data_IF_527602531761
#
_entry.id   IF_527602531761
#
_cell.length_a   1.000
_cell.length_b   1.000
_cell.length_c   1.000
_cell.angle_alpha   90.00
_cell.angle_beta   90.00
_cell.angle_gamma   90.00
#
_symmetry.space_group_name_H-M   'P 1'
#
loop_
_entity.id
_entity.type
_entity.pdbx_description
1 polymer ?
#
# COMPACT_ATOMS: atom_id res chain seq x y z
N UNK A 1 -11.35 -36.29 -16.43
CA UNK A 1 -12.43 -35.31 -15.96
C UNK A 1 -11.77 -33.77 -15.13
N UNK A 2 -12.39 -33.01 -15.60
CA UNK A 2 -12.14 -31.60 -15.10
C UNK A 2 -12.24 -31.79 -13.41
N UNK A 3 -11.50 -30.87 -12.90
CA UNK A 3 -11.41 -31.02 -11.22
C UNK A 3 -12.88 -30.23 -11.00
N UNK A 4 -13.48 -30.12 -9.76
CA UNK A 4 -14.65 -29.23 -9.19
C UNK A 4 -13.77 -27.82 -9.34
N UNK A 5 -12.63 -27.68 -8.41
CA UNK A 5 -12.19 -26.35 -9.11
C UNK A 5 -11.91 -25.63 -10.26
N UNK A 6 -11.11 -26.68 -11.05
CA UNK A 6 -11.14 -26.32 -12.68
C UNK A 6 -12.97 -25.34 -13.51
N UNK A 7 -13.55 -26.35 -13.46
CA UNK A 7 -14.61 -26.11 -13.69
C UNK A 7 -15.39 -24.59 -12.67
N UNK A 8 -15.14 -24.52 -11.53
CA UNK A 8 -14.96 -23.05 -10.34
C UNK A 8 -14.68 -21.92 -11.28
N UNK A 9 -13.37 -22.07 -11.34
CA UNK A 9 -12.55 -21.16 -11.62
C UNK A 9 -12.69 -20.68 -13.52
N UNK A 10 -13.35 -21.73 -14.57
CA UNK A 10 -13.43 -21.31 -15.56
C UNK A 10 -14.71 -21.11 -15.86
N UNK A 11 -15.67 -21.22 -14.65
CA UNK A 11 -16.75 -20.81 -15.14
C UNK A 11 -17.39 -19.31 -15.67
N UNK A 12 -18.00 -18.95 -16.73
CA UNK A 12 -18.29 -18.22 -17.46
C UNK A 12 -19.34 -17.19 -16.48
N UNK A 13 -19.10 -16.19 -16.41
CA UNK A 13 -19.36 -15.04 -15.55
C UNK A 13 -19.96 -13.82 -16.27
N UNK A 14 -20.63 -12.79 -15.95
CA UNK A 14 -20.86 -11.83 -16.73
C UNK A 14 -19.69 -10.54 -16.25
N UNK A 15 -19.34 -9.73 -17.43
CA UNK A 15 -18.14 -8.95 -17.64
C UNK A 15 -18.55 -7.58 -16.61
N UNK A 16 -19.67 -7.39 -16.72
CA UNK A 16 -20.17 -6.04 -15.75
C UNK A 16 -19.31 -5.67 -14.56
N UNK A 17 -19.09 -6.77 -13.66
CA UNK A 17 -17.92 -6.54 -12.68
C UNK A 17 -16.91 -6.08 -12.69
N UNK A 18 -16.00 -6.32 -13.41
CA UNK A 18 -14.78 -6.23 -14.06
C UNK A 18 -14.72 -4.88 -14.70
N UNK A 19 -15.68 -4.55 -15.65
CA UNK A 19 -15.69 -3.37 -16.37
C UNK A 19 -15.92 -2.11 -15.46
N UNK A 20 -17.01 -2.22 -14.72
CA UNK A 20 -17.21 -1.24 -13.50
C UNK A 20 -16.10 -1.04 -12.47
N UNK A 21 -15.46 -2.22 -12.42
CA UNK A 21 -14.24 -1.99 -11.32
C UNK A 21 -13.04 -1.68 -12.12
N UNK A 22 -13.19 -1.54 -13.18
CA UNK A 22 -11.93 -1.05 -14.37
C UNK A 22 -12.17 0.28 -14.45
N UNK A 23 -13.35 0.90 -14.38
CA UNK A 23 -13.88 2.41 -14.39
C UNK A 23 -13.45 3.02 -13.57
N UNK A 24 -13.91 2.84 -12.18
CA UNK A 24 -14.04 3.12 -10.88
C UNK A 24 -12.50 2.94 -10.60
N UNK A 25 -11.86 2.01 -11.08
CA UNK A 25 -10.63 1.83 -10.74
C UNK A 25 -9.57 3.42 -11.32
N UNK A 26 -9.39 3.21 -12.56
CA UNK A 26 -8.96 4.79 -13.58
C UNK A 26 -9.65 5.92 -13.03
N UNK A 27 -10.36 5.96 -12.62
CA UNK A 27 -11.71 7.26 -12.32
C UNK A 27 -10.94 8.01 -11.09
N UNK A 28 -11.16 6.78 -9.65
CA UNK A 28 -9.75 7.13 -8.60
C UNK A 28 -8.37 7.15 -8.48
N UNK A 29 -7.60 6.48 -9.43
CA UNK A 29 -6.27 6.58 -9.85
C UNK A 29 -6.22 8.07 -9.75
N UNK A 30 -7.11 8.58 -11.34
CA UNK A 30 -7.23 9.69 -11.64
C UNK A 30 -7.22 11.21 -10.58
N UNK A 31 -8.18 10.78 -9.67
CA UNK A 31 -8.94 11.91 -8.83
C UNK A 31 -7.34 11.60 -7.69
N UNK A 32 -7.13 10.70 -7.00
CA UNK A 32 -5.64 10.40 -6.69
C UNK A 32 -4.31 11.29 -7.14
N UNK A 33 -4.19 11.13 -8.05
CA UNK A 33 -2.91 11.87 -8.67
C UNK A 33 -3.01 13.17 -8.72
N UNK A 34 -4.86 13.59 -9.29
CA UNK A 34 -4.83 15.28 -9.42
C UNK A 34 -4.60 16.09 -7.97
N UNK A 35 -5.43 15.08 -7.73
CA UNK A 35 -5.09 15.49 -5.66
C UNK A 35 -4.10 15.97 -5.31
N UNK A 36 -3.14 14.70 -5.70
CA UNK A 36 -1.78 14.64 -4.77
C UNK A 36 -0.66 15.70 -5.54
N UNK A 37 -0.94 16.52 -6.81
CA UNK A 37 -0.88 17.43 -7.75
C UNK A 37 -1.29 18.96 -7.14
N UNK A 38 -2.66 18.87 -6.42
CA UNK A 38 -3.16 20.00 -6.23
C UNK A 38 -2.53 20.26 -5.01
N UNK A 39 -2.22 18.98 -4.14
CA UNK A 39 -1.66 19.72 -2.66
C UNK A 39 -0.16 20.32 -2.70
N UNK A 40 0.03 20.18 -3.92
CA UNK A 40 1.69 20.70 -3.89
C UNK A 40 2.55 19.59 -3.87
N UNK A 41 2.02 18.58 -3.43
CA UNK A 41 2.79 17.70 -3.24
C UNK A 41 4.23 16.80 -3.81
N UNK A 42 4.17 17.18 -5.53
CA UNK A 42 4.43 16.47 -6.27
C UNK A 42 6.18 17.70 -6.16
N UNK A 43 5.98 19.58 -6.11
CA UNK A 43 6.92 19.97 -5.85
C UNK A 43 7.47 19.74 -4.54
N UNK A 44 6.84 19.65 -3.18
CA UNK A 44 7.16 19.48 -1.76
C UNK A 44 7.97 17.79 -1.62
N UNK A 45 7.58 17.00 -2.05
CA UNK A 45 8.15 15.66 -1.88
C UNK A 45 9.07 15.57 -2.86
N UNK A 46 9.28 15.51 -3.99
CA UNK A 46 9.91 15.38 -5.56
C UNK A 46 11.09 16.17 -5.99
N UNK A 47 10.88 17.59 -5.64
CA UNK A 47 11.84 18.58 -6.63
C UNK A 47 12.23 19.60 -5.24
N UNK A 48 11.81 19.66 -4.40
CA UNK A 48 12.51 20.79 -3.01
C UNK A 48 13.56 19.62 -2.53
N UNK A 49 13.36 18.57 -1.84
CA UNK A 49 14.17 17.34 -1.60
C UNK A 49 15.11 17.28 -2.17
N UNK A 50 16.72 17.10 -1.42
CA UNK A 50 18.02 17.16 -2.09
C UNK A 50 18.42 15.69 -1.54
N UNK A 51 17.90 14.78 -0.79
CA UNK A 51 17.81 13.61 -0.70
C UNK A 51 16.72 12.95 -0.55
N UNK A 52 16.66 11.37 -1.12
CA UNK A 52 15.55 10.57 -0.96
C UNK A 52 16.21 9.13 -0.92
N UNK A 53 14.93 8.63 0.64
CA UNK A 53 15.52 7.51 0.94
C UNK A 53 15.23 6.33 -0.34
N UNK A 54 15.76 5.18 -0.52
CA UNK A 54 15.43 4.17 -1.17
C UNK A 54 14.54 2.70 -0.80
N UNK A 55 14.03 2.52 -1.85
CA UNK A 55 13.82 0.75 -1.46
C UNK A 55 15.26 0.22 -1.55
N UNK A 56 15.36 -0.57 -1.13
CA UNK A 56 16.83 -1.71 -1.22
C UNK A 56 16.87 -2.33 -2.31
N UNK A 57 17.61 -2.38 -3.36
CA UNK A 57 17.70 -3.29 -5.05
C UNK A 57 16.23 -1.58 -5.61
N UNK A 58 16.21 -0.94 -5.19
CA UNK A 58 15.77 -0.03 -6.07
C UNK A 58 15.94 1.15 -6.04
N UNK A 59 17.51 1.73 -5.85
CA UNK A 59 18.48 2.83 -5.87
C UNK A 59 18.44 3.77 -6.93
N UNK A 60 18.30 2.47 -7.66
CA UNK A 60 18.39 3.51 -9.21
C UNK A 60 16.91 4.31 -9.41
N UNK A 61 15.74 4.23 -8.62
CA UNK A 61 14.64 4.80 -8.99
C UNK A 61 14.89 6.08 -8.35
N UNK A 62 14.86 7.42 -9.26
CA UNK A 62 14.84 8.64 -8.00
C UNK A 62 14.08 9.71 -9.16
N UNK A 63 13.59 10.68 -8.14
CA UNK A 63 13.10 12.23 -9.04
C UNK A 63 13.99 12.76 -10.14
N UNK A 64 12.98 12.54 -11.35
CA UNK A 64 13.95 12.97 -12.53
C UNK A 64 13.63 14.64 -12.73
N UNK A 65 13.92 15.40 -11.41
CA UNK A 65 13.82 16.53 -10.79
C UNK A 65 12.65 17.54 -11.31
N UNK A 66 12.69 18.60 -12.59
CA UNK A 66 11.22 19.01 -12.96
C UNK A 66 10.46 17.70 -13.47
N UNK A 67 11.36 16.96 -14.63
CA UNK A 67 10.45 16.02 -14.97
C UNK A 67 9.93 15.25 -14.43
N UNK A 68 9.79 14.89 -13.07
CA UNK A 68 8.97 14.18 -12.10
C UNK A 68 7.70 14.26 -12.60
N UNK A 69 7.13 16.08 -13.32
CA UNK A 69 5.70 16.46 -13.34
C UNK A 69 5.35 15.43 -14.64
N UNK A 70 6.40 14.98 -15.88
CA UNK A 70 5.84 14.27 -16.94
C UNK A 70 5.05 13.22 -16.93
N UNK A 71 5.84 12.04 -15.04
CA UNK A 71 5.43 11.04 -15.01
C UNK A 71 4.39 10.84 -14.05
N UNK A 72 3.95 11.79 -13.39
CA UNK A 72 2.37 12.05 -13.14
C UNK A 72 1.80 12.39 -14.27
N UNK A 73 1.86 13.23 -15.43
CA UNK A 73 0.82 13.50 -16.12
C UNK A 73 0.67 11.94 -17.52
N UNK A 74 2.14 11.24 -17.41
CA UNK A 74 1.80 9.89 -17.57
C UNK A 74 0.82 9.02 -16.80
N UNK A 75 1.71 8.81 -15.79
CA UNK A 75 0.34 8.12 -14.66
C UNK A 75 -1.05 8.50 -14.91
N UNK A 76 -1.66 10.12 -15.27
CA UNK A 76 -2.72 10.40 -14.93
C UNK A 76 -3.61 10.24 -16.46
N UNK A 77 -2.93 10.42 -17.24
CA UNK A 77 -3.37 10.05 -18.59
C UNK A 77 -3.71 8.59 -18.52
N UNK A 78 -2.72 7.39 -18.29
CA UNK A 78 -2.82 6.37 -17.96
C UNK A 78 -4.28 5.60 -17.47
N UNK A 79 -4.51 6.22 -16.22
CA UNK A 79 -5.59 6.31 -16.00
C UNK A 79 -7.13 6.45 -16.53
N UNK A 80 -6.78 7.90 -16.86
CA UNK A 80 -8.05 7.89 -18.31
C UNK A 80 -8.15 6.51 -18.91
N UNK A 81 -7.03 6.13 -19.58
CA UNK A 81 -7.47 5.61 -20.90
C UNK A 81 -7.56 3.89 -20.44
N UNK A 82 -7.16 3.50 -19.08
CA UNK A 82 -7.93 2.25 -18.19
C UNK A 82 -8.82 2.89 -18.09
N UNK A 83 -10.14 3.93 -17.09
CA UNK A 83 -11.08 4.11 -17.33
C UNK A 83 -12.18 3.84 -18.32
N UNK A 84 -11.42 4.17 -19.57
CA UNK A 84 -12.28 4.06 -20.68
C UNK A 84 -11.97 2.87 -21.17
N UNK A 85 -10.98 2.01 -20.85
CA UNK A 85 -10.76 0.78 -21.40
C UNK A 85 -10.62 1.38 -23.13
N UNK A 86 -9.67 2.11 -23.41
CA UNK A 86 -8.71 2.06 -24.75
C UNK A 86 -7.40 1.69 -24.74
N UNK A 87 -7.00 1.03 -25.62
CA UNK A 87 -5.77 0.70 -25.59
C UNK A 87 -5.33 -0.42 -24.12
N UNK A 88 -6.15 -1.32 -23.58
CA UNK A 88 -6.33 -1.27 -22.08
C UNK A 88 -5.22 -2.19 -21.94
N UNK A 89 -4.52 -2.67 -21.87
CA UNK A 89 -4.04 -3.52 -21.69
C UNK A 89 -2.15 -2.85 -21.97
N UNK A 90 -1.83 -1.70 -22.92
CA UNK A 90 -1.07 -0.91 -22.72
C UNK A 90 -1.31 -0.12 -22.24
N UNK A 91 -2.38 0.46 -21.81
CA UNK A 91 -2.92 1.69 -20.64
C UNK A 91 -2.32 1.21 -19.27
N UNK A 92 -2.94 0.09 -18.57
CA UNK A 92 -2.41 -0.78 -17.71
C UNK A 92 -1.28 -0.96 -17.09
N UNK A 93 -0.41 -1.33 -18.08
CA UNK A 93 1.11 -1.42 -18.17
C UNK A 93 1.57 -0.04 -17.92
N UNK A 94 1.49 0.68 -18.58
CA UNK A 94 1.97 2.56 -18.47
C UNK A 94 1.13 2.91 -17.17
N UNK A 95 0.50 2.59 -16.19
CA UNK A 95 -0.30 2.53 -15.15
C UNK A 95 0.54 2.16 -14.24
N UNK A 96 0.76 0.86 -14.13
CA UNK A 96 1.35 0.20 -13.35
C UNK A 96 2.93 0.54 -13.56
N UNK A 97 3.80 1.00 -14.11
CA UNK A 97 4.94 1.29 -14.48
C UNK A 97 5.26 2.57 -13.95
N UNK A 98 3.97 3.50 -14.29
CA UNK A 98 4.35 4.88 -14.16
C UNK A 98 4.08 5.09 -12.77
N UNK A 99 2.89 4.50 -11.98
CA UNK A 99 2.46 4.48 -10.36
C UNK A 99 3.82 4.19 -9.47
N UNK A 100 4.05 2.76 -10.04
CA UNK A 100 5.14 2.18 -9.20
C UNK A 100 6.15 3.00 -9.30
N UNK A 101 6.78 3.44 -10.50
CA UNK A 101 8.05 4.53 -10.24
C UNK A 101 7.58 5.20 -9.53
N UNK A 102 6.77 5.93 -9.22
CA UNK A 102 6.04 7.21 -8.63
C UNK A 102 6.31 7.11 -7.07
N UNK A 103 6.43 5.73 -6.48
CA UNK A 103 6.12 5.47 -5.29
C UNK A 103 7.24 4.28 -5.19
N UNK A 104 8.41 4.08 -5.53
CA UNK A 104 9.95 3.75 -5.77
C UNK A 104 10.61 5.15 -5.69
N UNK A 105 10.75 6.16 -5.50
CA UNK A 105 11.05 7.23 -5.75
C UNK A 105 11.69 7.57 -4.52
N UNK A 106 10.88 7.42 -3.46
CA UNK A 106 11.43 8.64 -2.12
C UNK A 106 10.43 6.89 -1.31
N UNK A 107 11.31 6.53 -0.33
CA UNK A 107 10.53 5.50 0.79
C UNK A 107 9.51 6.15 1.59
N UNK A 108 10.32 7.09 2.05
CA UNK A 108 9.32 8.18 3.04
C UNK A 108 8.29 8.71 3.16
N UNK A 109 7.46 8.24 1.93
CA UNK A 109 5.78 8.36 1.22
C UNK A 109 5.44 7.11 1.51
N UNK A 110 5.93 6.02 1.81
CA UNK A 110 5.20 4.89 2.13
C UNK A 110 3.78 4.62 2.84
N UNK A 111 3.09 3.95 2.00
CA UNK A 111 1.85 3.38 2.12
C UNK A 111 1.19 2.12 2.15
N UNK A 112 1.16 1.17 2.63
CA UNK A 112 0.50 0.03 2.14
C UNK A 112 -0.59 0.20 1.02
N UNK A 113 -1.89 1.44 1.32
CA UNK A 113 -2.41 0.80 0.32
C UNK A 113 -2.25 1.44 -1.27
N UNK A 114 -1.07 2.49 -1.17
CA UNK A 114 -0.04 2.69 -2.79
C UNK A 114 0.39 1.42 -3.01
N UNK A 115 1.17 1.12 -1.95
CA UNK A 115 1.60 -0.96 -2.48
C UNK A 115 0.19 -1.76 -3.09
N UNK A 116 -0.67 -1.49 -2.68
CA UNK A 116 -2.03 -2.13 -3.15
C UNK A 116 -2.34 -1.55 -4.10
N UNK A 117 -2.38 -0.66 -4.31
CA UNK A 117 -2.91 -0.54 -6.21
C UNK A 117 -1.58 -0.96 -6.99
N UNK A 118 -0.62 -0.66 -6.59
CA UNK A 118 0.74 -1.09 -7.28
C UNK A 118 0.71 -2.84 -7.82
N UNK A 119 0.37 -3.65 -6.91
CA UNK A 119 0.04 -4.90 -6.98
C UNK A 119 -1.53 -5.18 -7.68
N UNK A 120 -2.29 -4.64 -7.18
CA UNK A 120 -3.54 -4.64 -7.83
C UNK A 120 -3.78 -4.49 -9.73
N UNK A 121 -3.00 -2.98 -10.09
CA UNK A 121 -2.73 -2.94 -11.27
C UNK A 121 -1.79 -3.85 -11.96
N UNK A 122 -1.06 -4.90 -11.36
CA UNK A 122 -0.33 -5.85 -11.92
C UNK A 122 -0.93 -6.51 -12.30
N UNK A 123 -1.90 -7.05 -11.42
CA UNK A 123 -2.96 -8.30 -11.25
C UNK A 123 -4.09 -7.93 -12.71
N UNK A 124 -4.30 -6.93 -12.74
CA UNK A 124 -4.93 -6.25 -13.77
C UNK A 124 -4.11 -6.29 -15.43
N UNK A 125 -3.22 -6.35 -15.44
CA UNK A 125 -2.76 -6.24 -16.60
C UNK A 125 -3.21 -8.07 -17.25
N UNK A 126 -3.17 -8.87 -16.28
CA UNK A 126 -3.94 -10.22 -17.04
C UNK A 126 -5.00 -10.43 -17.47
N UNK A 127 -5.91 -9.72 -16.29
CA UNK A 127 -7.51 -9.65 -16.37
C UNK A 127 -7.91 -8.68 -17.97
N UNK A 128 -8.95 -9.75 -18.70
CA UNK A 128 -9.89 -9.10 -19.44
C UNK A 128 -10.78 -7.94 -19.36
N UNK A 129 -10.35 -6.79 -19.02
CA UNK A 129 -11.14 -6.21 -18.02
C UNK A 129 -11.83 -5.20 -19.14
N UNK A 130 -10.84 -5.07 -20.30
CA UNK A 130 -11.70 -4.52 -21.79
C UNK A 130 -12.18 -5.08 -22.52
N UNK A 131 -12.57 -6.40 -21.98
CA UNK A 131 -13.70 -7.47 -23.22
C UNK A 131 -15.40 -6.74 -22.89
N UNK A 132 -15.52 -6.20 -22.26
CA UNK A 132 -17.16 -5.43 -22.04
C UNK A 132 -17.31 -3.98 -21.93
N UNK A 133 -18.08 -3.08 -21.81
CA UNK A 133 -18.59 -1.97 -21.76
C UNK A 133 -17.27 -0.97 -21.41
N UNK A 134 -16.75 -1.03 -22.70
CA UNK A 134 -14.95 -0.23 -23.02
C UNK A 134 -14.37 0.46 -24.45
N UNK A 135 -13.94 1.36 -24.75
CA UNK A 135 -13.82 1.93 -26.35
C UNK A 135 -12.82 0.24 -27.28
N UNK A 136 -12.33 -0.04 -26.13
CA UNK A 136 -11.62 -0.97 -27.32
C UNK A 136 -12.76 -2.50 -27.87
N UNK A 137 -13.75 -2.92 -26.78
CA UNK A 137 -14.63 -3.65 -27.37
C UNK A 137 -16.00 -2.83 -28.36
N UNK A 138 -16.09 -1.54 -28.09
CA UNK A 138 -17.23 -0.76 -29.00
C UNK A 138 -16.56 -0.51 -30.25
N UNK A 139 -14.76 -0.26 -30.63
CA UNK A 139 -14.22 -0.26 -31.65
C UNK A 139 -13.89 -1.12 -32.41
N UNK A 140 -13.95 -2.77 -31.91
CA UNK A 140 -13.51 -3.83 -32.01
C UNK A 140 -14.47 -4.73 -32.12
N UNK A 141 -15.94 -4.97 -32.64
CA UNK A 141 -16.22 -6.06 -31.80
C UNK A 141 -15.63 -7.72 -31.44
N UNK A 142 -14.53 -7.87 -32.27
CA UNK A 142 -14.11 -9.20 -31.81
C UNK A 142 -13.68 -9.40 -30.47
N UNK A 143 -13.24 -8.31 -29.83
CA UNK A 143 -12.91 -7.98 -28.30
C UNK A 143 -14.46 -7.69 -27.59
N UNK A 144 -15.30 -8.13 -27.78
CA UNK A 144 -16.53 -7.66 -26.77
C UNK A 144 -16.90 -9.18 -26.76
N UNK A 145 -17.30 -8.96 -25.66
CA UNK A 145 -17.28 -10.66 -24.51
C UNK A 145 -18.36 -10.35 -23.34
N UNK A 146 -19.84 -11.01 -23.78
CA UNK A 146 -20.49 -10.26 -22.73
C UNK A 146 -19.58 -11.36 -21.21
N UNK A 147 -19.33 -12.43 -21.42
CA UNK A 147 -19.13 -13.37 -19.89
C UNK A 147 -17.51 -13.88 -20.39
N UNK A 148 -16.86 -14.07 -19.41
CA UNK A 148 -15.39 -13.91 -19.21
C UNK A 148 -15.00 -15.17 -17.92
N UNK A 149 -14.11 -15.66 -17.67
CA UNK A 149 -14.16 -16.53 -16.75
C UNK A 149 -13.98 -16.30 -15.60
N UNK A 150 -14.49 -16.61 -14.34
CA UNK A 150 -14.92 -16.41 -13.06
C UNK A 150 -13.67 -15.99 -12.33
N UNK A 151 -12.49 -17.02 -12.82
CA UNK A 151 -11.10 -16.37 -11.78
C UNK A 151 -10.36 -15.08 -11.76
N UNK A 152 -11.11 -14.47 -13.46
CA UNK A 152 -10.82 -12.83 -13.48
C UNK A 152 -11.18 -12.13 -12.75
N UNK A 153 -12.37 -12.36 -12.34
CA UNK A 153 -13.00 -11.81 -11.20
C UNK A 153 -12.76 -11.58 -9.83
N UNK A 154 -12.48 -13.34 -9.31
CA UNK A 154 -12.12 -13.61 -8.40
C UNK A 154 -10.73 -13.80 -7.76
N UNK A 155 -9.86 -13.74 -8.82
CA UNK A 155 -8.70 -13.20 -8.35
C UNK A 155 -8.99 -11.43 -7.87
N UNK A 156 -9.52 -10.74 -8.40
CA UNK A 156 -9.96 -9.17 -7.71
C UNK A 156 -10.39 -9.03 -5.89
N UNK A 157 -11.12 -10.33 -5.97
CA UNK A 157 -12.17 -10.98 -4.56
C UNK A 157 -10.44 -11.20 -3.80
N UNK A 158 -9.82 -12.39 -4.20
CA UNK A 158 -8.94 -12.97 -3.39
C UNK A 158 -7.95 -11.60 -2.59
N UNK A 159 -7.41 -10.71 -3.61
CA UNK A 159 -6.68 -9.89 -3.36
C UNK A 159 -7.00 -8.79 -2.34
N UNK A 160 -8.32 -8.75 -2.16
CA UNK A 160 -8.61 -7.87 -1.17
C UNK A 160 -8.51 -8.67 0.41
N UNK A 161 -9.54 -9.99 0.11
CA UNK A 161 -9.39 -10.62 1.08
C UNK A 161 -7.89 -11.05 1.70
N UNK A 162 -7.25 -11.13 1.11
CA UNK A 162 -5.81 -11.10 1.60
C UNK A 162 -5.55 -9.77 1.79
N UNK A 163 -5.61 -8.78 1.70
CA UNK A 163 -5.17 -7.62 2.48
C UNK A 163 -5.97 -7.64 3.41
N UNK A 164 -7.64 -7.74 4.42
CA UNK A 164 -8.61 -7.42 4.82
C UNK A 164 -8.03 -8.44 6.33
N UNK A 165 -7.59 -9.62 5.26
CA UNK A 165 -6.93 -10.70 6.09
C UNK A 165 -5.78 -10.71 7.15
N UNK A 166 -4.80 -10.17 6.47
CA UNK A 166 -3.80 -9.79 6.98
C UNK A 166 -3.75 -8.44 7.95
N UNK A 167 -4.54 -7.68 7.63
CA UNK A 167 -4.71 -6.58 8.46
C UNK A 167 -5.39 -6.96 9.69
N UNK A 168 -6.08 -7.80 9.60
CA UNK A 168 -6.88 -8.25 11.21
C UNK A 168 -5.63 -9.12 12.08
N UNK A 169 -5.12 -10.20 11.05
CA UNK A 169 -4.29 -11.23 11.40
C UNK A 169 -3.32 -10.72 12.21
N UNK A 170 -2.46 -9.59 11.62
CA UNK A 170 -1.51 -8.65 12.30
C UNK A 170 -2.00 -7.41 13.95
N UNK A 171 -3.24 -7.69 14.13
CA UNK A 171 -3.68 -6.91 14.91
C UNK A 171 -4.24 -7.98 16.52
N UNK A 172 -3.63 -9.33 16.09
CA UNK A 172 -3.81 -10.51 17.06
C UNK A 172 -3.02 -10.77 18.40
N UNK A 173 -2.06 -9.51 18.39
CA UNK A 173 -1.06 -9.08 19.55
C UNK A 173 -1.56 -8.41 20.81
N UNK A 174 -0.32 -8.92 21.73
CA UNK A 174 -1.37 -8.39 23.52
C UNK A 174 -1.45 -6.50 23.17
N UNK A 175 -0.35 -5.47 22.31
CA UNK A 175 -0.50 -4.24 22.74
C UNK A 175 -1.58 -3.91 21.90
N UNK A 176 -2.03 -4.57 20.96
CA UNK A 176 -3.68 -3.97 20.27
C UNK A 176 -5.29 -4.38 20.76
N UNK A 177 -4.67 -6.02 21.44
CA UNK A 177 -6.17 -6.33 22.28
C UNK A 177 -6.03 -6.10 23.36
N UNK A 178 -5.15 -6.40 24.11
CA UNK A 178 -4.93 -6.21 25.62
C UNK A 178 -4.60 -5.01 26.47
N UNK A 179 -3.41 -3.77 25.57
CA UNK A 179 -3.59 -2.70 25.79
C UNK A 179 -4.41 -1.64 25.22
N UNK A 180 -4.74 -1.92 24.10
CA UNK A 180 -5.60 -1.01 22.78
C UNK A 180 -4.96 0.38 22.33
N UNK A 181 -3.40 -0.44 22.53
CA UNK A 181 -2.58 0.45 22.17
C UNK A 181 -2.08 0.12 20.12
N UNK A 182 -1.86 1.34 19.55
CA UNK A 182 -1.82 2.80 20.00
C UNK A 182 -3.46 3.80 20.33
N UNK A 183 -4.19 3.41 19.85
CA UNK A 183 -5.46 3.22 19.97
C UNK A 183 -6.26 4.56 21.28
N UNK A 184 -5.62 4.31 22.31
CA UNK A 184 -5.17 5.16 23.57
C UNK A 184 -4.60 5.76 23.23
N UNK A 185 -3.70 6.52 22.52
CA UNK A 185 -2.89 7.48 22.13
C UNK A 185 -3.47 8.35 21.03
N UNK A 186 -4.08 7.54 19.73
CA UNK A 186 -4.71 8.76 19.00
C UNK A 186 -6.06 8.75 18.94
N UNK A 187 -6.93 8.02 20.16
CA UNK A 187 -8.16 8.35 19.83
C UNK A 187 -8.20 9.72 20.70
N UNK A 188 -7.85 9.86 21.87
CA UNK A 188 -7.86 11.29 22.58
C UNK A 188 -7.83 12.39 21.58
N UNK A 189 -6.76 12.38 20.99
CA UNK A 189 -6.22 13.32 20.02
C UNK A 189 -7.31 13.65 18.97
N UNK A 190 -8.30 12.99 18.83
CA UNK A 190 -9.92 13.60 18.33
C UNK A 190 -10.70 13.80 19.01
N UNK A 191 -10.91 14.73 20.27
CA UNK A 191 -12.11 14.73 21.04
C UNK A 191 -12.79 15.85 20.39
N UNK A 192 -12.65 16.66 19.42
CA UNK A 192 -12.56 18.01 18.69
C UNK A 192 -14.29 17.09 17.91
N UNK A 193 -13.73 15.59 17.43
CA UNK A 193 -14.79 15.07 16.54
C UNK A 193 -16.34 15.42 16.61
N UNK A 194 -17.11 15.83 16.00
CA UNK A 194 -18.98 16.01 15.99
C UNK A 194 -19.34 14.73 16.27
N UNK A 195 -20.18 14.67 17.47
CA UNK A 195 -20.94 14.16 17.72
C UNK A 195 -20.20 12.31 18.97
N UNK A 196 -18.98 12.33 18.60
CA UNK A 196 -18.29 11.06 19.10
C UNK A 196 -17.25 11.78 19.98
N UNK A 197 -16.87 12.87 19.41
CA UNK A 197 -15.29 13.17 20.27
C UNK A 197 -14.75 13.22 21.76
N UNK A 198 -16.15 13.52 22.06
CA UNK A 198 -16.29 13.60 23.93
C UNK A 198 -16.38 11.94 24.79
N UNK A 199 -16.28 10.89 23.54
CA UNK A 199 -16.24 9.35 23.90
C UNK A 199 -14.99 8.68 23.60
N UNK A 200 -14.08 9.55 22.65
CA UNK A 200 -12.84 8.99 22.53
C UNK A 200 -11.62 8.99 23.40
N UNK A 201 -11.96 9.82 24.25
CA UNK A 201 -11.34 9.81 25.70
C UNK A 201 -11.41 8.70 26.49
N UNK A 202 -12.30 8.15 26.55
CA UNK A 202 -13.14 7.00 27.22
C UNK A 202 -12.07 5.80 27.46
N UNK A 203 -11.66 5.38 27.99
CA UNK A 203 -10.93 3.36 27.59
C UNK A 203 -11.42 2.86 27.25
N UNK A 204 -12.92 2.18 27.95
CA UNK A 204 -13.98 1.16 27.16
C UNK A 204 -13.97 1.89 25.26
N UNK A 205 -14.09 2.70 25.13
CA UNK A 205 -13.89 3.18 23.60
C UNK A 205 -12.57 2.68 22.75
N UNK A 206 -11.50 3.00 23.64
CA UNK A 206 -10.10 2.36 23.04
C UNK A 206 -10.27 1.06 22.72
N UNK A 207 -10.79 0.23 23.50
CA UNK A 207 -11.01 -1.20 23.80
C UNK A 207 -12.00 -1.73 22.21
N UNK A 208 -13.23 -1.03 22.26
CA UNK A 208 -14.37 -1.41 21.70
C UNK A 208 -13.71 -1.33 20.33
N UNK A 209 -13.14 -0.12 20.16
CA UNK A 209 -12.39 -0.12 18.84
C UNK A 209 -11.31 -0.91 18.07
N UNK A 210 -10.48 -1.05 19.52
CA UNK A 210 -9.53 -2.19 19.20
C UNK A 210 -10.07 -3.89 18.51
N UNK A 211 -10.78 -4.38 19.50
CA UNK A 211 -11.82 -5.19 19.44
C UNK A 211 -12.93 -5.18 18.29
N UNK A 212 -12.75 -4.37 18.21
CA UNK A 212 -13.85 -4.12 16.37
C UNK A 212 -13.11 -4.16 15.15
N UNK A 213 -12.37 -3.79 15.64
CA UNK A 213 -10.69 -3.70 14.35
C UNK A 213 -10.74 -4.57 13.96
N UNK A 214 -10.15 -5.78 14.71
CA UNK A 214 -9.83 -7.12 14.54
C UNK A 214 -10.71 -8.18 13.91
N UNK A 215 -11.83 -8.02 14.81
CA UNK A 215 -13.17 -8.52 14.43
C UNK A 215 -13.59 -8.24 13.34
N UNK A 216 -13.62 -7.02 13.05
CA UNK A 216 -14.01 -6.62 11.27
C UNK A 216 -13.25 -7.18 10.09
N UNK A 217 -11.72 -6.63 9.78
CA UNK A 217 -10.56 -7.18 9.18
C UNK A 217 -11.00 -8.76 9.19
N UNK A 218 -11.13 -9.38 9.61
CA UNK A 218 -10.62 -10.98 10.21
C UNK A 218 -12.08 -11.53 8.99
N UNK A 219 -13.62 -10.94 9.77
CA UNK A 219 -14.37 -11.38 9.01
C UNK A 219 -15.06 -11.12 7.70
N UNK A 220 -14.84 -9.66 7.42
CA UNK A 220 -15.13 -8.57 6.62
C UNK A 220 -15.17 -9.75 4.88
N UNK A 221 -13.78 -10.27 4.63
CA UNK A 221 -13.90 -10.71 3.62
C UNK A 221 -14.95 -11.70 3.32
N UNK A 222 -15.29 -12.71 4.62
CA UNK A 222 -15.76 -13.80 4.47
C UNK A 222 -17.61 -13.34 4.32
N UNK A 223 -17.91 -12.64 5.02
CA UNK A 223 -19.55 -11.70 5.10
C UNK A 223 -19.74 -10.85 3.79
N UNK A 224 -18.79 -10.37 2.94
CA UNK A 224 -18.87 -10.26 1.38
C UNK A 224 -18.93 -11.16 0.59
N UNK A 225 -18.16 -12.62 0.65
CA UNK A 225 -18.21 -13.41 -0.51
C UNK A 225 -19.68 -13.89 0.32
N UNK A 226 -19.83 -14.01 1.44
CA UNK A 226 -21.66 -15.45 1.50
C UNK A 226 -23.13 -13.71 1.19
N UNK A 227 -23.37 -14.25 0.26
CA UNK A 227 -24.58 -13.82 -0.65
C UNK A 227 -25.55 -12.90 0.30
N UNK A 228 -25.50 -13.64 1.25
CA UNK A 228 -26.75 -13.17 2.31
C UNK A 228 -26.12 -12.23 3.16
N UNK A 229 -25.07 -12.19 3.32
CA UNK A 229 -24.44 -11.11 4.04
C UNK A 229 -24.35 -10.32 4.23
N UNK A 230 -24.15 -9.92 2.55
CA UNK A 230 -23.11 -8.93 1.51
C UNK A 230 -23.31 -7.65 1.97
N UNK A 231 -24.94 -7.41 1.61
CA UNK A 231 -25.40 -5.85 1.82
C UNK A 231 -24.99 -5.65 3.26
N UNK A 232 -25.09 -6.18 4.15
CA UNK A 232 -24.79 -5.84 5.19
C UNK A 232 -23.39 -5.35 5.53
N UNK A 233 -22.74 -6.52 4.96
CA UNK A 233 -21.27 -6.59 5.30
C UNK A 233 -20.65 -4.95 4.18
N UNK A 234 -21.87 -4.96 3.12
CA UNK A 234 -20.88 -3.68 2.75
C UNK A 234 -21.21 -2.64 3.24
N UNK A 235 -22.40 -2.46 4.12
CA UNK A 235 -22.88 -1.19 5.46
C UNK A 235 -21.67 -1.42 5.87
N UNK A 236 -21.26 -2.32 6.70
CA UNK A 236 -19.73 -2.19 7.65
C UNK A 236 -18.91 -1.69 7.03
N UNK A 237 -18.44 -2.05 5.70
CA UNK A 237 -17.14 -1.49 4.76
C UNK A 237 -17.23 -0.07 4.72
N UNK A 238 -18.39 0.61 4.19
CA UNK A 238 -18.24 1.92 4.54
C UNK A 238 -18.33 2.68 5.76
N UNK A 239 -19.26 2.01 6.98
CA UNK A 239 -19.03 2.66 8.05
C UNK A 239 -17.81 2.69 8.66
N UNK A 240 -17.12 1.68 8.59
CA UNK A 240 -15.74 1.19 9.09
C UNK A 240 -14.55 2.55 8.06
N UNK A 241 -14.88 2.51 7.32
CA UNK A 241 -13.72 3.19 6.22
C UNK A 241 -14.11 4.61 6.29
N UNK A 242 -15.16 5.25 6.65
CA UNK A 242 -15.60 6.66 6.99
C UNK A 242 -15.24 6.90 7.97
N UNK A 243 -15.47 6.11 9.31
CA UNK A 243 -14.61 6.34 10.80
C UNK A 243 -13.41 6.58 10.50
N UNK A 244 -12.53 5.35 9.83
CA UNK A 244 -10.99 5.47 9.98
C UNK A 244 -10.64 7.01 9.05
N UNK A 245 -11.71 7.44 8.08
CA UNK A 245 -11.13 8.31 7.34
C UNK A 245 -11.04 9.53 8.16
N UNK A 246 -12.17 9.45 8.91
CA UNK A 246 -12.39 10.85 9.96
C UNK A 246 -11.36 11.07 10.98
N UNK A 247 -10.96 9.92 11.61
CA UNK A 247 -9.76 9.59 12.93
C UNK A 247 -8.97 9.46 12.06
N UNK A 248 -8.67 9.01 11.09
CA UNK A 248 -6.78 9.25 10.89
C UNK A 248 -6.62 9.70 9.31
N UNK A 249 -5.39 10.37 9.21
CA UNK A 249 -5.23 10.78 8.45
C UNK A 249 -4.43 10.00 7.42
N UNK A 250 -5.10 9.03 6.76
CA UNK A 250 -4.20 7.86 5.22
C UNK A 250 -4.83 7.96 3.90
N UNK A 251 -5.04 9.12 3.63
CA UNK A 251 -5.04 9.60 2.17
C UNK A 251 -6.37 8.74 1.80
N UNK A 252 -6.09 8.18 0.62
CA UNK A 252 -7.01 7.62 -0.63
C UNK A 252 -7.46 5.97 0.19
N UNK A 253 -7.04 5.90 0.71
CA UNK A 253 -7.47 4.02 1.64
C UNK A 253 -8.91 4.21 1.56
N UNK A 254 -9.58 4.54 2.18
CA UNK A 254 -10.96 4.49 2.52
C UNK A 254 -11.61 4.24 1.10
N UNK A 255 -11.71 5.39 0.58
CA UNK A 255 -12.44 5.28 -0.95
C UNK A 255 -12.19 4.09 -1.66
N UNK A 256 -10.67 3.59 -2.11
CA UNK A 256 -10.06 2.24 -2.44
C UNK A 256 -11.09 1.60 -2.31
N UNK A 257 -10.92 1.18 -0.78
CA UNK A 257 -11.50 0.23 -0.04
C UNK A 257 -13.10 -0.20 -0.42
N UNK A 258 -13.26 0.99 -0.28
CA UNK A 258 -15.06 0.95 -0.31
C UNK A 258 -15.69 0.61 -1.69
N UNK A 259 -14.87 0.96 -2.79
CA UNK A 259 -15.20 1.13 -4.31
C UNK A 259 -14.69 -0.43 -4.69
N UNK A 260 -13.56 -0.80 -4.08
CA UNK A 260 -13.26 -1.85 -4.69
C UNK A 260 -13.88 -3.12 -4.10
N UNK A 261 -14.85 -2.69 -2.36
CA UNK A 261 -15.64 -3.60 -2.06
C UNK A 261 -16.94 -4.36 -3.33
N UNK A 262 -17.10 -3.14 -4.06
CA UNK A 262 -18.26 -3.17 -4.89
C UNK A 262 -18.08 -4.85 -5.75
N UNK A 263 -16.99 -5.46 -6.11
CA UNK A 263 -16.04 -6.60 -6.74
C UNK A 263 -17.20 -7.36 -6.11
N UNK A 264 -17.80 -7.48 -5.31
CA UNK A 264 -18.26 -9.00 -4.15
C UNK A 264 -19.74 -8.70 -4.86
N UNK A 265 -20.15 -7.99 -5.30
CA UNK A 265 -21.64 -7.74 -5.52
C UNK A 265 -21.86 -8.36 -6.84
N UNK A 266 -23.32 -9.04 -7.27
CA UNK A 266 -23.45 -10.06 -8.36
C UNK A 266 -24.08 -8.89 -9.69
N UNK A 267 -23.68 -9.38 -10.98
CA UNK A 267 -23.61 -8.98 -11.78
C UNK A 267 -24.75 -7.73 -12.30
N UNK A 268 -26.22 -8.04 -11.44
CA UNK A 268 -27.09 -7.22 -11.98
C UNK A 268 -26.97 -6.06 -10.86
N UNK A 269 -26.18 -5.91 -10.20
CA UNK A 269 -25.83 -4.72 -9.83
C UNK A 269 -24.96 -3.49 -10.54
N UNK A 270 -24.23 -4.05 -10.92
CA UNK A 270 -23.00 -3.71 -11.98
C UNK A 270 -23.44 -3.26 -13.30
N UNK A 271 -24.19 -3.96 -14.05
CA UNK A 271 -25.45 -3.78 -14.69
C UNK A 271 -26.49 -2.74 -14.83
N UNK A 272 -26.91 -2.51 -13.21
CA UNK A 272 -28.05 -1.07 -12.92
C UNK A 272 -26.54 0.12 -13.23
N UNK A 273 -25.04 0.08 -12.20
CA UNK A 273 -24.51 1.38 -12.75
C UNK A 273 -24.08 1.55 -13.75
N UNK A 274 -23.79 0.83 -14.64
CA UNK A 274 -23.28 1.03 -16.26
C UNK A 274 -24.70 1.47 -16.85
N UNK A 275 -26.01 1.09 -17.07
CA UNK A 275 -27.04 1.93 -17.60
C UNK A 275 -27.31 2.93 -16.99
N UNK A 276 -27.39 3.36 -16.09
CA UNK A 276 -26.83 4.65 -15.26
C UNK A 276 -26.59 5.23 -15.59
N UNK A 277 -24.63 4.71 -15.60
CA UNK A 277 -23.71 5.83 -16.47
C UNK A 277 -23.64 6.30 -17.95
N UNK A 278 -24.35 4.93 -18.67
CA UNK A 278 -24.68 4.77 -20.19
C UNK A 278 -25.85 6.06 -20.58
N UNK A 279 -26.95 6.09 -19.79
CA UNK A 279 -27.88 6.76 -19.91
C UNK A 279 -27.34 8.63 -19.90
N UNK A 280 -26.35 8.77 -18.55
CA UNK A 280 -26.14 10.32 -18.46
C UNK A 280 -25.00 10.43 -19.30
N UNK A 281 -24.20 9.47 -20.16
CA UNK A 281 -23.04 9.83 -21.69
C UNK A 281 -23.71 9.47 -22.21
N UNK A 282 -25.53 9.51 -22.77
CA UNK A 282 -25.70 9.00 -23.47
C UNK A 282 -25.13 7.90 -24.84
N UNK A 283 -24.77 6.36 -23.88
CA UNK A 283 -23.99 5.64 -25.10
C UNK A 283 -25.14 4.57 -24.73
N UNK A 284 -25.69 4.26 -26.34
CA UNK A 284 -25.89 2.59 -26.53
C UNK A 284 -25.36 1.77 -25.71
N UNK A 285 -25.55 1.07 -25.41
CA UNK A 285 -25.59 -0.02 -24.43
C UNK A 285 -25.57 -1.33 -25.57
N UNK A 286 -26.86 -1.49 -26.92
CA UNK A 286 -26.94 -2.75 -27.29
C UNK A 286 -25.76 -3.59 -27.59
N UNK A 287 -24.80 -3.26 -27.91
CA UNK A 287 -23.78 -4.00 -28.92
C UNK A 287 -22.57 -4.82 -27.58
N UNK A 288 -23.21 -4.29 -26.38
CA UNK A 288 -22.12 -5.09 -25.03
C UNK A 288 -23.10 -6.08 -25.00
N UNK A 289 -24.21 -6.17 -25.20
CA UNK A 289 -25.37 -7.21 -25.13
C UNK A 289 -25.03 -8.92 -26.05
N UNK A 290 -24.04 -9.34 -26.57
CA UNK A 290 -24.06 -10.10 -27.77
C UNK A 290 -23.89 -11.83 -27.27
N UNK A 291 -24.09 -12.33 -26.05
CA UNK A 291 -24.46 -13.42 -25.38
C UNK A 291 -23.23 -14.32 -26.08
N UNK A 292 -21.94 -13.53 -26.28
CA UNK A 292 -20.61 -13.83 -26.72
C UNK A 292 -19.60 -14.75 -24.53
N UNK A 293 -19.09 -15.65 -25.43
CA UNK A 293 -18.08 -15.99 -24.13
C UNK A 293 -16.86 -16.16 -24.55
N UNK A 294 -16.10 -14.98 -23.58
CA UNK A 294 -14.49 -15.19 -23.36
C UNK A 294 -13.77 -16.05 -23.47
N UNK A 295 -13.93 -17.24 -24.71
CA UNK A 295 -13.16 -17.98 -24.33
C UNK A 295 -11.32 -18.47 -24.85
N UNK A 296 -10.86 -18.63 -23.56
CA UNK A 296 -8.96 -18.55 -24.13
C UNK A 296 -8.77 -19.96 -24.61
N UNK A 297 -8.35 -19.61 -26.02
CA UNK A 297 -7.95 -21.24 -26.57
C UNK A 297 -6.54 -21.67 -25.76
N UNK A 298 -6.77 -22.67 -25.60
CA UNK A 298 -5.48 -23.62 -24.65
C UNK A 298 -4.13 -22.65 -25.30
N UNK A 299 -3.17 -22.16 -25.33
CA UNK A 299 -2.07 -21.89 -25.37
C UNK A 299 -1.14 -21.81 -24.29
N UNK A 300 0.22 -21.84 -25.09
CA UNK A 300 1.55 -21.60 -24.47
C UNK A 300 1.67 -19.80 -23.22
N UNK A 301 0.98 -19.03 -24.09
CA UNK A 301 0.94 -17.76 -23.32
C UNK A 301 -0.34 -18.01 -22.49
N UNK A 302 -1.05 -18.62 -22.36
CA UNK A 302 -2.35 -18.55 -21.67
C UNK A 302 -1.71 -19.75 -20.17
N UNK A 303 -0.71 -20.26 -20.46
CA UNK A 303 -0.40 -21.29 -19.22
C UNK A 303 0.55 -20.19 -18.53
N UNK A 304 1.78 -19.63 -19.12
CA UNK A 304 2.17 -18.63 -18.67
C UNK A 304 1.50 -17.52 -17.64
N UNK A 305 0.57 -17.07 -18.11
CA UNK A 305 -0.15 -16.15 -18.26
C UNK A 305 -0.97 -16.42 -16.17
N UNK A 306 -1.53 -17.79 -16.18
CA UNK A 306 -1.78 -18.41 -15.10
C UNK A 306 -0.71 -18.94 -14.31
N UNK A 307 0.58 -19.07 -14.51
CA UNK A 307 1.37 -19.39 -13.87
C UNK A 307 2.18 -17.95 -12.71
N UNK A 308 2.07 -16.92 -14.01
CA UNK A 308 2.70 -15.44 -13.29
C UNK A 308 1.23 -15.55 -12.26
N UNK A 309 0.47 -15.43 -12.77
CA UNK A 309 -0.75 -14.80 -11.19
C UNK A 309 -0.89 -16.16 -10.35
N UNK A 310 -0.90 -17.19 -10.01
CA UNK A 310 -0.39 -18.18 -9.03
C UNK A 310 0.92 -17.34 -8.34
N UNK A 311 1.69 -17.72 -9.08
CA UNK A 311 3.21 -17.22 -8.35
C UNK A 311 2.75 -16.05 -7.44
N UNK A 312 2.40 -14.85 -8.14
CA UNK A 312 1.99 -13.73 -7.68
C UNK A 312 1.28 -13.92 -6.64
N UNK A 313 0.33 -14.84 -6.58
CA UNK A 313 -0.53 -15.39 -5.06
C UNK A 313 0.24 -15.90 -4.03
N UNK A 314 1.34 -16.64 -4.55
CA UNK A 314 1.44 -17.29 -3.64
C UNK A 314 2.89 -16.29 -3.00
N UNK A 315 3.46 -14.97 -3.57
CA UNK A 315 4.54 -14.16 -3.05
C UNK A 315 3.76 -13.37 -2.39
N UNK A 316 2.63 -13.01 -2.20
CA UNK A 316 1.42 -12.23 -1.44
C UNK A 316 1.06 -12.92 -0.37
N UNK A 317 0.85 -14.46 -0.03
CA UNK A 317 1.13 -14.95 1.26
C UNK A 317 1.99 -14.81 1.76
N UNK A 318 3.07 -15.45 1.24
CA UNK A 318 4.31 -15.44 1.79
C UNK A 318 4.75 -14.43 2.42
N UNK A 319 4.95 -12.53 1.81
CA UNK A 319 6.15 -12.17 1.80
C UNK A 319 5.30 -10.96 3.20
N UNK A 320 4.13 -11.32 3.92
CA UNK A 320 3.95 -11.18 4.98
C UNK A 320 4.47 -11.54 6.42
N UNK A 321 4.85 -12.62 5.80
CA UNK A 321 5.36 -13.64 7.23
C UNK A 321 7.34 -13.72 7.26
N UNK A 322 7.60 -12.97 6.34
CA UNK A 322 8.82 -12.93 6.10
C UNK A 322 9.47 -12.63 7.50
N UNK A 323 8.75 -11.73 8.16
CA UNK A 323 9.19 -11.04 9.66
C UNK A 323 10.09 -12.39 10.06
N UNK A 324 9.19 -13.35 10.45
CA UNK A 324 9.54 -14.77 10.89
C UNK A 324 10.95 -15.50 10.69
N UNK A 325 11.55 -14.83 10.03
CA UNK A 325 13.13 -14.93 9.36
C UNK A 325 13.77 -14.14 10.43
N UNK A 326 13.79 -12.98 11.33
CA UNK A 326 14.23 -12.41 11.54
C UNK A 326 14.14 -12.76 13.80
N UNK A 327 15.30 -12.58 14.10
CA UNK A 327 15.32 -12.11 15.08
C UNK A 327 14.65 -11.32 15.89
N UNK A 328 13.99 -11.15 17.19
CA UNK A 328 13.50 -9.61 17.93
C UNK A 328 12.04 -9.60 17.55
N UNK A 329 11.63 -8.13 18.02
CA UNK A 329 10.03 -7.75 17.80
C UNK A 329 9.86 -6.95 17.23
N UNK A 330 9.24 -7.16 15.93
CA UNK A 330 8.73 -6.85 14.41
C UNK A 330 8.57 -5.19 14.67
N UNK A 331 7.59 -5.05 15.48
CA UNK A 331 7.35 -3.30 15.48
C UNK A 331 8.61 -2.34 16.21
N UNK A 332 10.22 -2.90 16.53
CA UNK A 332 11.00 -2.46 17.14
C UNK A 332 12.49 -2.66 15.91
N UNK A 333 12.40 -3.42 15.44
CA UNK A 333 13.46 -4.38 14.16
C UNK A 333 12.95 -3.56 13.16
N UNK A 334 11.14 -3.33 12.90
CA UNK A 334 10.91 -3.19 11.30
C UNK A 334 11.25 -4.72 10.31
N UNK A 335 12.03 -5.75 10.45
CA UNK A 335 12.52 -6.55 9.70
C UNK A 335 11.43 -7.39 9.16
N UNK A 336 11.32 -7.17 7.76
CA UNK A 336 10.00 -7.56 7.08
C UNK A 336 8.96 -6.78 7.25
N UNK A 337 8.60 -5.19 7.78
CA UNK A 337 7.61 -4.72 8.25
C UNK A 337 6.80 -4.46 7.01
N UNK A 338 7.53 -3.57 6.09
CA UNK A 338 6.85 -2.82 4.55
C UNK A 338 6.13 -4.38 4.05
N UNK A 339 5.33 -4.16 3.03
CA UNK A 339 5.11 -4.94 1.94
C UNK A 339 4.23 -6.09 3.23
N UNK A 340 3.76 -6.13 4.29
CA UNK A 340 3.19 -7.18 4.85
C UNK A 340 1.87 -7.01 5.31
N UNK A 341 1.03 -5.74 4.72
CA UNK A 341 -0.50 -5.66 5.21
C UNK A 341 -0.75 -5.50 6.40
N UNK A 342 0.75 -4.95 7.25
CA UNK A 342 0.01 -4.33 8.86
C UNK A 342 0.15 -2.90 8.63
N UNK A 343 -0.86 -2.17 9.14
CA UNK A 343 -1.92 -1.24 8.83
C UNK A 343 -2.11 -0.77 10.38
N UNK A 344 -1.57 0.26 10.47
CA UNK A 344 -1.92 1.32 11.95
C UNK A 344 -1.69 0.32 13.00
N UNK A 345 -0.90 0.08 13.34
CA UNK A 345 -0.24 -0.60 14.42
C UNK A 345 0.88 -0.40 15.57
N UNK A 346 1.14 0.32 15.12
CA UNK A 346 2.19 1.24 15.94
C UNK A 346 2.12 2.61 15.65
N UNK A 347 2.58 3.55 17.06
CA UNK A 347 2.75 4.62 17.07
C UNK A 347 4.16 4.67 17.43
N UNK A 348 5.39 5.08 16.98
CA UNK A 348 6.76 5.37 16.69
C UNK A 348 7.03 6.68 16.91
N UNK A 349 7.80 7.22 17.82
CA UNK A 349 8.53 8.64 17.63
C UNK A 349 9.90 7.91 18.19
N UNK A 350 10.67 8.83 17.49
CA UNK A 350 12.12 8.84 17.74
C UNK A 350 12.88 10.44 17.97
N UNK A 351 14.45 9.68 18.47
CA UNK A 351 15.41 11.46 18.42
C UNK A 351 16.16 10.68 17.13
N UNK A 352 17.02 11.18 16.57
CA UNK A 352 18.53 10.79 16.14
C UNK A 352 19.47 11.80 16.11
N UNK A 353 20.83 11.73 16.84
CA UNK A 353 21.83 13.15 16.02
C UNK A 353 22.71 12.24 15.88
N UNK A 354 23.14 12.44 14.62
CA UNK A 354 24.74 11.97 14.41
C UNK A 354 25.65 12.37 14.34
N UNK A 355 26.69 11.76 14.84
CA UNK A 355 28.05 12.22 14.93
C UNK A 355 29.07 11.84 13.96
N UNK A 356 29.84 12.80 13.40
CA UNK A 356 31.22 12.58 12.23
C UNK A 356 32.39 12.87 13.39
N UNK A 357 33.27 11.92 12.63
CA UNK A 357 34.49 11.37 13.53
C UNK A 357 35.53 11.35 12.40
N UNK A 358 36.07 12.52 11.94
CA UNK A 358 37.83 12.05 11.30
C UNK A 358 38.72 11.24 11.90
N UNK A 359 38.79 9.72 11.08
CA UNK A 359 39.76 8.61 12.05
C UNK A 359 40.82 9.27 12.10
N UNK A 360 41.71 10.39 11.11
CA UNK A 360 43.03 10.90 10.83
C UNK A 360 43.58 11.74 12.02
N UNK A 361 42.53 12.55 12.33
CA UNK A 361 42.52 14.04 13.05
C UNK A 361 41.57 13.45 14.72
N UNK A 362 40.79 12.68 14.77
CA UNK A 362 40.32 12.42 15.87
C UNK A 362 39.34 13.31 16.25
N UNK A 363 38.90 14.80 15.20
CA UNK A 363 38.03 15.37 15.46
C UNK A 363 36.81 14.62 15.48
N UNK A 364 35.88 15.52 15.65
CA UNK A 364 34.14 15.07 15.80
C UNK A 364 33.72 15.89 15.90
N UNK A 365 32.41 16.51 15.27
CA UNK A 365 30.64 17.39 15.46
C UNK A 365 29.75 16.57 15.57
N UNK A 366 28.38 17.28 15.85
CA UNK A 366 27.50 16.61 15.74
C UNK A 366 26.45 17.39 14.35
N UNK A 367 25.99 16.94 13.65
CA UNK A 367 25.17 16.96 12.45
C UNK A 367 23.76 17.62 12.61
N UNK A 368 23.58 18.79 12.11
CA UNK A 368 22.14 19.13 12.27
C UNK A 368 21.36 18.48 11.15
N UNK A 369 20.52 17.92 11.43
CA UNK A 369 19.69 17.19 10.60
C UNK A 369 19.17 18.03 9.19
N UNK A 370 18.64 19.17 9.78
CA UNK A 370 17.68 20.08 9.02
C UNK A 370 18.51 20.60 7.68
N UNK A 371 19.74 20.72 7.77
CA UNK A 371 20.80 20.98 7.06
C UNK A 371 19.97 20.22 5.71
N UNK A 372 20.00 18.83 5.64
CA UNK A 372 19.83 18.13 4.16
C UNK A 372 19.07 17.55 4.37
N UNK A 373 17.88 17.11 5.29
CA UNK A 373 16.22 16.95 4.66
C UNK A 373 15.38 17.09 5.64
N UNK A 374 14.20 17.37 5.16
CA UNK A 374 12.91 17.96 5.38
C UNK A 374 12.21 17.46 6.57
N UNK A 375 11.94 18.00 7.44
CA UNK A 375 11.29 17.99 8.67
C UNK A 375 10.38 16.30 8.50
N UNK A 376 9.93 16.19 7.33
CA UNK A 376 9.08 15.06 7.11
C UNK A 376 10.26 13.87 7.38
N UNK A 377 10.86 13.83 6.16
CA UNK A 377 11.87 13.02 6.33
C UNK A 377 12.71 12.98 8.01
N UNK A 378 13.22 13.78 8.29
CA UNK A 378 13.85 13.77 9.65
C UNK A 378 13.19 12.88 10.63
N UNK A 379 11.57 13.66 10.69
CA UNK A 379 10.25 12.36 11.39
C UNK A 379 10.56 11.10 11.20
N UNK A 380 10.56 10.67 9.54
CA UNK A 380 10.12 8.95 9.16
C UNK A 380 11.53 8.78 9.67
N UNK A 381 13.01 9.34 9.21
CA UNK A 381 13.81 8.76 9.69
C UNK A 381 15.11 7.91 11.28
N UNK A 382 14.32 9.33 12.10
CA UNK A 382 14.79 9.13 13.24
C UNK A 382 14.10 8.01 14.17
N UNK A 383 13.13 6.89 13.68
CA UNK A 383 12.51 5.97 14.08
C UNK A 383 12.78 4.70 13.24
N UNK A 384 13.29 5.08 11.82
CA UNK A 384 13.08 3.71 10.94
C UNK A 384 14.93 3.57 10.68
N UNK A 385 15.07 1.68 11.00
CA UNK A 385 16.82 1.51 10.74
C UNK A 385 17.03 1.60 9.89
N UNK A 386 16.89 1.22 8.44
CA UNK A 386 17.12 1.79 7.35
C UNK A 386 17.55 3.04 6.95
N UNK A 387 16.37 3.75 7.34
CA UNK A 387 16.48 5.04 7.30
C UNK A 387 17.33 5.84 7.26
N UNK A 388 17.86 5.56 8.69
CA UNK A 388 19.16 6.01 9.95
C UNK A 388 20.31 5.70 8.87
N UNK A 389 20.41 4.10 8.77
CA UNK A 389 21.74 3.70 7.47
C UNK A 389 21.96 4.42 6.20
N UNK A 390 20.86 4.80 5.89
CA UNK A 390 20.65 5.85 4.94
C UNK A 390 21.52 6.71 4.78
N UNK A 391 20.60 7.64 5.89
CA UNK A 391 21.30 8.75 6.39
C UNK A 391 22.81 8.74 6.61
N UNK A 392 22.91 7.82 7.11
CA UNK A 392 24.61 7.50 7.96
C UNK A 392 25.68 7.33 6.72
N UNK A 393 25.09 6.79 5.37
CA UNK A 393 25.85 6.91 4.01
C UNK A 393 26.13 7.86 3.45
N UNK A 394 24.69 8.46 3.37
CA UNK A 394 25.04 10.08 2.48
C UNK A 394 25.80 10.81 3.29
N UNK A 395 25.89 11.10 4.55
CA UNK A 395 26.76 12.23 5.92
C UNK A 395 28.04 11.57 5.16
N UNK A 396 28.48 10.63 5.43
CA UNK A 396 29.70 9.93 5.12
C UNK A 396 30.18 10.33 3.74
N UNK A 397 29.45 9.97 2.71
CA UNK A 397 29.47 10.90 1.13
C UNK A 397 29.75 11.79 1.09
N UNK A 398 28.83 12.49 1.92
CA UNK A 398 29.13 14.53 1.87
C UNK A 398 29.90 14.59 2.79
N UNK A 399 30.58 14.40 3.61
CA UNK A 399 32.16 15.27 4.79
C UNK A 399 32.90 14.49 3.88
N UNK A 400 33.28 13.25 3.06
CA UNK A 400 34.33 12.49 2.21
C UNK A 400 34.54 13.83 1.23
N UNK A 401 33.15 14.04 0.34
CA UNK A 401 34.04 15.51 -0.58
C UNK A 401 33.85 16.81 0.21
N UNK A 402 33.61 16.94 1.46
CA UNK A 402 34.33 18.02 1.66
C UNK A 402 35.45 18.22 2.37
N UNK A 403 36.53 16.97 1.97
CA UNK A 403 37.46 16.87 2.62
C UNK A 403 38.02 15.89 3.94
N UNK A 404 37.01 15.96 4.31
CA UNK A 404 37.03 14.89 5.31
C UNK A 404 37.49 13.64 5.10
N UNK A 405 38.80 12.97 5.85
CA UNK A 405 39.01 11.50 5.56
C UNK A 405 38.78 10.73 6.28
N UNK A 406 38.42 9.17 5.90
CA UNK A 406 38.00 8.09 6.74
C UNK A 406 37.02 8.55 7.34
N UNK A 407 35.96 9.21 6.79
CA UNK A 407 34.83 9.31 8.38
C UNK A 407 33.96 8.16 8.27
N UNK A 408 33.93 8.24 9.94
CA UNK A 408 33.16 7.47 10.51
C UNK A 408 31.91 8.16 11.04
N UNK A 409 30.62 7.31 10.70
CA UNK A 409 29.42 7.67 11.11
C UNK A 409 28.85 7.12 12.50
N UNK A 410 28.26 7.87 13.81
CA UNK A 410 27.77 7.42 14.88
C UNK A 410 26.77 7.74 15.17
N UNK A 411 25.45 7.24 15.72
CA UNK A 411 24.17 7.88 16.31
C UNK A 411 23.85 7.79 17.46
N UNK A 412 23.47 8.49 18.24
CA UNK A 412 22.57 8.42 19.31
C UNK A 412 21.16 8.61 19.09
N UNK A 413 20.61 7.06 18.82
CA UNK A 413 19.30 7.16 18.63
C UNK A 413 18.16 6.74 19.50
N UNK A 414 17.19 7.29 19.74
CA UNK A 414 16.19 6.91 21.08
C UNK A 414 14.99 6.40 20.34
N UNK A 415 14.32 5.47 20.86
CA UNK A 415 13.38 5.46 19.97
C UNK A 415 12.16 5.03 21.11
N UNK A 416 10.74 5.69 21.22
CA UNK A 416 9.32 5.07 22.02
C UNK A 416 8.60 4.81 21.08
N UNK A 417 7.97 3.18 21.85
CA UNK A 417 6.78 2.31 20.97
C UNK A 417 5.68 2.26 21.54
N UNK A 418 4.35 2.69 21.35
CA UNK A 418 3.28 2.36 21.85
C UNK A 418 2.94 2.69 23.29
N UNK A 419 3.83 4.03 23.66
CA UNK A 419 3.43 4.59 24.87
C UNK A 419 4.66 4.70 26.05
N UNK A 420 5.16 3.20 25.53
CA UNK A 420 6.67 2.59 26.41
C UNK A 420 7.75 3.96 26.54
N UNK A 421 8.29 4.14 27.37
CA UNK A 421 9.00 4.92 27.60
C UNK A 421 10.80 4.99 26.72
N UNK A 422 10.97 5.76 26.04
CA UNK A 422 11.83 6.44 24.92
C UNK A 422 13.50 5.35 25.69
N UNK A 423 14.15 4.46 24.84
CA UNK A 423 15.26 3.73 25.28
C UNK A 423 16.05 3.44 23.92
N UNK A 424 17.09 3.81 24.28
CA UNK A 424 18.36 3.29 22.69
C UNK A 424 17.81 2.32 22.09
N UNK A 425 17.99 2.65 20.97
CA UNK A 425 17.37 1.87 19.52
C UNK A 425 18.35 1.51 18.73
N UNK A 426 19.48 2.37 18.37
CA UNK A 426 20.84 1.94 17.94
C UNK A 426 21.93 1.90 18.57
N UNK A 427 23.06 1.42 18.49
CA UNK A 427 24.25 0.81 19.50
C UNK A 427 25.41 2.16 18.72
N UNK A 428 25.24 3.07 20.07
CA UNK A 428 26.10 4.25 19.72
C UNK A 428 27.48 4.18 19.49
N UNK A 429 27.74 2.99 19.54
CA UNK A 429 29.57 2.33 19.47
C UNK A 429 29.69 1.96 17.96
N UNK A 430 28.81 1.79 17.19
CA UNK A 430 28.90 0.89 16.44
C UNK A 430 28.98 1.94 14.90
N UNK A 431 30.02 1.94 14.10
CA UNK A 431 30.52 2.90 13.31
C UNK A 431 29.20 2.29 11.86
N UNK A 432 28.06 3.24 11.67
CA UNK A 432 27.12 3.20 10.52
C UNK A 432 28.02 2.72 9.02
N UNK A 433 28.48 3.41 8.77
CA UNK A 433 29.33 3.93 7.95
C UNK A 433 30.21 2.79 7.32
N UNK A 434 30.20 1.65 7.75
CA UNK A 434 30.85 0.18 7.61
C UNK A 434 29.71 -0.73 7.48
N UNK A 435 28.27 -0.66 7.72
CA UNK A 435 27.39 -1.41 8.05
C UNK A 435 26.81 -1.67 6.34
N UNK A 436 26.05 -2.18 5.98
CA UNK A 436 25.50 -2.17 4.86
C UNK A 436 24.23 -2.88 4.68
N UNK A 437 23.08 -2.23 4.05
CA UNK A 437 21.47 -3.07 3.92
C UNK A 437 21.57 -4.02 3.44
N UNK A 438 20.87 -4.98 3.61
CA UNK A 438 20.99 -6.23 3.12
C UNK A 438 19.56 -6.80 3.38
N UNK A 439 19.26 -8.35 3.45
CA UNK A 439 18.00 -8.31 3.99
C UNK A 439 18.69 -10.21 5.39
N UNK A 440 19.92 -9.50 5.71
CA UNK A 440 20.20 -10.26 7.14
C UNK A 440 19.92 -9.68 8.08
N UNK A 441 19.75 -10.41 9.32
CA UNK A 441 19.48 -9.25 10.60
C UNK A 441 20.28 -8.06 10.94
N UNK A 442 19.93 -6.80 11.51
CA UNK A 442 20.62 -6.09 11.69
C UNK A 442 21.19 -5.47 13.22
N UNK A 443 22.51 -6.54 13.29
CA UNK A 443 23.15 -6.03 14.91
C UNK A 443 23.10 -4.61 15.49
N UNK A 444 22.98 -3.94 14.72
CA UNK A 444 23.32 -2.61 15.37
C UNK A 444 21.97 -2.10 15.50
N UNK A 445 21.05 -2.83 15.59
CA UNK A 445 19.66 -2.33 16.63
C UNK A 445 19.85 -3.28 17.49
N UNK A 446 19.56 -2.33 18.44
CA UNK A 446 19.34 -2.77 20.04
C UNK A 446 18.53 -3.62 20.75
N UNK A 447 18.48 -4.72 21.36
CA UNK A 447 17.22 -5.44 21.48
C UNK A 447 15.63 -4.65 22.42
N UNK A 448 15.10 -5.03 22.06
CA UNK A 448 13.69 -5.09 22.73
C UNK A 448 13.81 -5.17 23.71
N UNK A 449 13.25 -4.26 25.02
CA UNK A 449 13.47 -4.79 26.60
C UNK A 449 11.97 -5.05 26.92
N UNK A 450 10.99 -5.27 25.99
CA UNK A 450 9.52 -5.50 26.46
C UNK A 450 8.87 -6.17 25.90
N UNK A 451 7.80 -6.58 26.45
CA UNK A 451 7.14 -7.70 25.81
C UNK A 451 6.00 -7.26 24.87
N UNK A 452 5.74 -8.02 23.43
CA UNK A 452 4.74 -8.08 22.70
C UNK A 452 4.24 -9.05 22.46
N UNK A 453 3.22 -9.87 23.09
CA UNK A 453 2.42 -11.56 22.51
C UNK A 453 1.82 -11.47 21.16
N UNK A 454 2.07 -12.80 20.41
CA UNK A 454 1.05 -12.62 19.63
C UNK A 454 1.89 -12.04 17.67
N UNK A 455 0.65 -12.12 16.88
CA UNK A 455 1.07 -11.53 15.72
C UNK A 455 1.19 -10.23 15.44
#
# INVERSE_FOLDING_TARGET
>A
MESLIAKYIKAPIETAPLAVFRILFGLMMLFSIVRFWSYGWIDKLYIKPQFFFSYYGFEWVKPLGVYTYLIFVICGLAAVLVALGYRYKLSIIIFFLSFTYIELMDKTTYLNHYYFISILSFLMIFLPANANYSLDAYLNPKKCFQYVPSWTVNSIKLLLSIVYFYAGLAKLNSDWLLNAMPLKIWLPAKFDTPFIGSFLGEEWVQFLFSWSGVIYDLSIPFLLLYKRTRPYAFVMVVIFHVLTRVLFPIGMFPYVMIVSALIFFDAKVHLKILRLLFKVFKINGARFNNQTVFNERSSFKLRLKHMVVVLFFMLQLAIPFRYLFYPGELFWTEEGYRFSWRVMLMEKSGYAQFKIVDQESGRWFYVDNTDFITPFQEKQMAFQPDFILEYAHFLKNHFEKDGHKNVQVFVNCQVSLNGRLSTEFIDPTIDLAKQKESFLHKYWITPFKDEIKGI
#
